data_IF_296252160284
#
_entry.id   IF_296252160284
#
_cell.length_a   1.000
_cell.length_b   1.000
_cell.length_c   1.000
_cell.angle_alpha   90.00
_cell.angle_beta   90.00
_cell.angle_gamma   90.00
#
_symmetry.space_group_name_H-M   'P 1'
#
loop_
_entity.id
_entity.type
_entity.pdbx_description
1 polymer ?
#
# COMPACT_ATOMS: atom_id res chain seq x y z
N UNK A 1 26.59 4.71 -7.73
CA UNK A 1 26.48 5.17 -8.22
C UNK A 1 26.16 6.48 -7.49
N UNK A 2 26.60 7.83 -7.68
CA UNK A 2 26.71 9.45 -6.43
C UNK A 2 25.65 9.83 -6.92
N UNK A 3 24.37 9.87 -6.58
CA UNK A 3 23.53 10.93 -7.06
C UNK A 3 23.86 11.94 -6.77
N UNK A 4 24.39 12.67 -7.94
CA UNK A 4 24.92 14.47 -8.22
C UNK A 4 23.50 15.38 -7.73
N UNK A 5 22.83 14.85 -8.93
CA UNK A 5 21.16 15.46 -8.89
C UNK A 5 19.96 15.21 -8.48
N UNK A 6 19.88 15.29 -6.83
CA UNK A 6 19.19 14.84 -6.00
C UNK A 6 17.95 15.81 -6.07
N UNK A 7 16.82 14.99 -5.87
CA UNK A 7 15.36 16.70 -6.07
C UNK A 7 15.32 17.38 -5.08
N UNK A 8 16.35 16.86 -3.85
CA UNK A 8 16.27 18.40 -2.96
C UNK A 8 17.06 19.12 -2.69
N UNK A 9 18.38 18.47 -3.91
CA UNK A 9 19.63 19.73 -4.43
C UNK A 9 18.81 20.90 -4.60
N UNK A 10 17.56 20.63 -5.32
CA UNK A 10 16.73 21.65 -6.07
C UNK A 10 16.05 22.30 -5.11
N UNK A 11 16.13 22.38 -3.68
CA UNK A 11 15.58 22.94 -2.24
C UNK A 11 14.07 22.48 -2.52
N UNK A 12 13.58 21.85 -3.31
CA UNK A 12 11.89 22.20 -3.15
C UNK A 12 11.58 20.78 -2.69
N UNK A 13 10.68 20.64 -1.30
CA UNK A 13 9.80 19.86 -1.05
C UNK A 13 9.20 18.89 -2.15
N UNK A 14 8.44 17.69 -1.83
CA UNK A 14 7.19 17.19 -2.24
C UNK A 14 6.27 17.62 -1.97
N UNK A 15 5.43 18.29 -2.71
CA UNK A 15 3.91 18.85 -2.10
C UNK A 15 2.83 17.60 -2.39
N UNK A 16 3.28 16.73 -2.85
CA UNK A 16 1.58 15.46 -2.68
C UNK A 16 2.50 13.81 -2.44
N UNK A 17 1.60 12.88 -2.24
CA UNK A 17 2.29 11.86 -2.05
C UNK A 17 2.18 11.45 -4.09
N UNK A 18 1.70 11.88 -5.41
CA UNK A 18 2.12 11.67 -6.78
C UNK A 18 3.30 12.40 -7.08
N UNK A 19 4.17 12.84 -6.10
CA UNK A 19 5.42 13.38 -6.04
C UNK A 19 6.02 12.21 -6.22
N UNK A 20 6.09 11.37 -5.17
CA UNK A 20 6.91 9.76 -5.02
C UNK A 20 7.38 9.04 -6.43
N UNK A 21 6.75 8.62 -7.58
CA UNK A 21 7.30 8.47 -8.82
C UNK A 21 7.87 8.90 -9.43
N UNK A 22 7.90 10.42 -9.04
CA UNK A 22 8.64 11.31 -10.15
C UNK A 22 9.70 11.47 -9.37
N UNK A 23 10.23 11.56 -8.09
CA UNK A 23 10.99 11.80 -7.74
C UNK A 23 12.41 10.48 -7.86
N UNK A 24 11.97 9.04 -7.57
CA UNK A 24 11.96 8.41 -7.57
C UNK A 24 12.98 7.59 -8.57
N UNK A 25 11.88 8.23 -9.65
CA UNK A 25 12.46 7.75 -11.52
C UNK A 25 14.09 7.76 -11.32
N UNK A 26 14.42 8.94 -10.86
CA UNK A 26 15.87 9.53 -10.47
C UNK A 26 17.01 8.83 -9.98
N UNK A 27 16.45 7.66 -9.37
CA UNK A 27 16.96 6.58 -8.01
C UNK A 27 17.35 5.55 -9.09
N UNK A 28 16.67 5.02 -10.12
CA UNK A 28 17.21 3.97 -11.09
C UNK A 28 18.01 4.07 -11.72
N UNK A 29 18.98 3.01 -11.77
CA UNK A 29 20.25 3.26 -12.43
C UNK A 29 19.56 2.55 -14.16
N UNK A 30 18.65 2.45 -14.21
CA UNK A 30 18.35 1.36 -15.44
C UNK A 30 16.87 1.77 -15.37
N UNK A 31 15.94 2.62 -16.57
CA UNK A 31 14.81 3.03 -16.16
C UNK A 31 13.76 1.98 -17.35
N UNK A 32 14.30 0.63 -17.65
CA UNK A 32 13.46 -0.33 -17.59
C UNK A 32 13.38 -1.06 -15.71
N UNK A 33 14.31 -0.44 -15.37
CA UNK A 33 13.72 -1.16 -14.01
C UNK A 33 13.04 -0.42 -13.02
N UNK A 34 12.74 0.87 -13.74
CA UNK A 34 12.16 2.14 -13.22
C UNK A 34 10.73 1.55 -13.34
N UNK A 35 10.58 1.66 -14.96
CA UNK A 35 9.34 1.09 -15.33
C UNK A 35 8.87 -0.46 -14.79
N UNK A 36 9.98 -1.39 -14.70
CA UNK A 36 9.64 -2.54 -13.63
C UNK A 36 8.85 -2.45 -12.79
N UNK A 37 9.76 -1.40 -11.88
CA UNK A 37 9.61 -1.00 -10.31
C UNK A 37 8.21 0.20 -10.09
N UNK A 38 8.13 0.36 -10.99
CA UNK A 38 6.68 1.79 -11.29
C UNK A 38 5.55 0.72 -11.35
N UNK A 39 5.94 -0.30 -12.31
CA UNK A 39 4.82 -0.91 -13.12
C UNK A 39 4.55 -1.77 -14.52
N UNK A 40 5.78 -3.06 -13.70
CA UNK A 40 5.75 -4.70 -14.64
C UNK A 40 4.97 -4.93 -13.94
N UNK A 41 4.08 -4.62 -13.05
CA UNK A 41 2.62 -5.00 -12.73
C UNK A 41 1.97 -3.88 -12.01
N UNK A 42 1.22 -2.73 -12.61
CA UNK A 42 0.45 -1.67 -12.97
C UNK A 42 -0.77 -2.34 -12.81
N UNK A 43 -1.30 -2.97 -11.43
CA UNK A 43 -2.47 -3.59 -11.49
C UNK A 43 -2.64 -4.80 -12.27
N UNK A 44 -3.09 -5.60 -12.32
CA UNK A 44 -3.23 -6.78 -13.53
C UNK A 44 -4.71 -6.10 -13.47
N UNK A 45 -5.06 -6.10 -14.28
CA UNK A 45 -6.51 -5.78 -15.34
C UNK A 45 -8.05 -6.53 -14.33
N UNK A 46 -7.02 -8.02 -14.09
CA UNK A 46 -7.88 -8.61 -13.50
C UNK A 46 -8.50 -8.49 -12.14
N UNK A 47 -7.15 -7.79 -11.23
CA UNK A 47 -7.23 -7.63 -9.90
C UNK A 47 -8.60 -6.57 -9.77
N UNK A 48 -8.24 -5.31 -10.87
CA UNK A 48 -8.87 -3.92 -10.65
C UNK A 48 -10.54 -4.74 -10.75
N UNK A 49 -10.37 -5.39 -12.03
CA UNK A 49 -11.49 -5.83 -12.37
C UNK A 49 -12.64 -6.71 -11.75
N UNK A 50 -11.82 -7.56 -10.99
CA UNK A 50 -12.14 -8.29 -9.84
C UNK A 50 -12.75 -7.57 -8.41
N UNK A 51 -12.05 -6.68 -8.13
CA UNK A 51 -12.50 -6.47 -6.91
C UNK A 51 -13.38 -4.89 -7.19
N UNK A 52 -13.44 -4.16 -8.29
CA UNK A 52 -14.57 -3.38 -8.89
C UNK A 52 -16.01 -4.11 -9.07
N UNK A 53 -15.92 -5.31 -9.42
CA UNK A 53 -16.75 -5.98 -9.79
C UNK A 53 -17.63 -6.62 -8.12
N UNK A 54 -16.95 -6.46 -7.19
CA UNK A 54 -17.25 -7.25 -6.00
C UNK A 54 -18.19 -6.43 -5.55
N UNK A 55 -18.65 -5.26 -5.54
CA UNK A 55 -19.89 -4.14 -5.12
C UNK A 55 -21.38 -4.99 -5.98
N UNK A 56 -21.04 -5.03 -7.39
CA UNK A 56 -21.96 -5.55 -8.31
C UNK A 56 -22.25 -6.86 -7.81
N UNK A 57 -21.74 -7.45 -7.69
CA UNK A 57 -21.82 -8.72 -7.80
C UNK A 57 -23.17 -9.25 -6.23
N UNK A 58 -22.49 -8.23 -5.30
CA UNK A 58 -23.09 -8.53 -3.95
C UNK A 58 -24.63 -7.78 -4.07
N UNK A 59 -24.30 -6.55 -5.06
CA UNK A 59 -25.67 -5.54 -4.82
C UNK A 59 -26.91 -6.61 -5.85
N UNK A 60 -26.06 -7.62 -6.58
CA UNK A 60 -27.11 -8.44 -7.43
C UNK A 60 -27.57 -9.38 -6.28
N UNK A 61 -26.66 -9.79 -5.42
CA UNK A 61 -27.36 -11.13 -4.67
C UNK A 61 -28.52 -10.05 -3.80
N UNK A 62 -28.23 -8.54 -3.14
CA UNK A 62 -29.19 -7.74 -2.13
C UNK A 62 -30.34 -7.95 -3.43
N UNK A 63 -30.13 -7.83 -4.46
CA UNK A 63 -31.34 -7.37 -5.31
C UNK A 63 -32.52 -8.59 -5.36
N UNK A 64 -31.46 -9.95 -5.55
CA UNK A 64 -32.37 -11.38 -6.06
C UNK A 64 -32.58 -11.76 -4.40
N UNK A 65 -33.06 -11.11 -3.55
CA UNK A 65 -33.63 -11.42 -2.09
C UNK A 65 -33.93 -10.12 -1.68
N UNK A 66 -35.08 -9.97 -1.87
CA UNK A 66 -36.29 -9.03 -1.25
C UNK A 66 -36.33 -9.74 0.54
N UNK A 67 -36.40 -10.54 0.58
CA UNK A 67 -35.93 -10.43 2.41
C UNK A 67 -34.83 -11.11 3.09
N UNK A 68 -33.99 -11.03 2.16
CA UNK A 68 -32.08 -11.11 2.98
C UNK A 68 -31.68 -12.65 2.60
N UNK A 69 -32.97 -13.62 2.01
CA UNK A 69 -32.71 -14.87 2.35
C UNK A 69 -30.98 -15.54 2.44
N UNK A 70 -30.56 -14.73 1.24
CA UNK A 70 -28.74 -14.63 0.64
C UNK A 70 -27.86 -14.67 1.87
N UNK A 71 -28.23 -13.33 2.85
CA UNK A 71 -27.47 -12.50 3.51
C UNK A 71 -26.97 -11.83 3.04
N UNK A 72 -26.93 -11.53 1.85
CA UNK A 72 -26.28 -10.32 0.64
C UNK A 72 -26.30 -8.94 1.64
N UNK A 73 -27.23 -8.60 1.98
CA UNK A 73 -27.35 -7.04 2.82
C UNK A 73 -25.71 -7.10 3.67
N UNK A 74 -25.70 -7.97 4.60
CA UNK A 74 -24.84 -8.21 6.03
C UNK A 74 -23.49 -8.11 4.82
N UNK A 75 -23.09 -8.67 3.89
CA UNK A 75 -22.01 -9.15 3.25
C UNK A 75 -21.87 -7.79 2.38
N UNK A 76 -23.16 -6.97 1.84
CA UNK A 76 -22.69 -5.71 0.83
C UNK A 76 -22.36 -4.56 1.64
N UNK A 77 -22.44 -4.44 2.83
CA UNK A 77 -22.34 -3.44 4.12
C UNK A 77 -20.76 -3.64 4.56
N UNK A 78 -20.33 -4.72 4.93
CA UNK A 78 -18.71 -5.26 5.35
C UNK A 78 -17.76 -4.93 4.20
N UNK A 79 -18.60 -5.27 2.89
CA UNK A 79 -17.54 -4.81 1.87
C UNK A 79 -17.52 -3.38 1.83
N UNK A 80 -18.55 -2.80 1.69
CA UNK A 80 -18.36 -1.44 1.69
C UNK A 80 -17.55 -0.79 2.74
N UNK A 81 -17.62 -1.32 3.82
CA UNK A 81 -16.79 -0.69 5.10
C UNK A 81 -15.26 -1.04 4.92
N UNK A 82 -15.13 -2.41 4.37
CA UNK A 82 -13.70 -2.74 3.96
C UNK A 82 -13.07 -1.89 3.31
N UNK A 83 -13.66 -1.56 1.51
CA UNK A 83 -13.14 -0.50 1.19
C UNK A 83 -12.89 0.94 0.95
N UNK A 84 -14.15 1.37 2.05
CA UNK A 84 -13.56 2.78 2.67
C UNK A 84 -12.57 2.85 3.75
N UNK A 85 -12.24 1.49 4.53
CA UNK A 85 -11.19 1.44 5.34
C UNK A 85 -9.81 1.44 4.50
N UNK A 86 -9.75 0.74 3.05
CA UNK A 86 -8.88 0.76 2.48
C UNK A 86 -8.19 1.98 2.28
N UNK A 87 -9.13 3.23 1.15
CA UNK A 87 -8.91 3.74 0.97
C UNK A 87 -8.33 5.11 1.89
N UNK A 88 -8.72 4.96 3.06
CA UNK A 88 -8.63 5.96 3.95
C UNK A 88 -7.21 5.39 4.86
N UNK A 89 -6.97 4.43 4.83
CA UNK A 89 -5.81 3.39 5.13
C UNK A 89 -4.23 3.65 3.81
N UNK A 90 -4.88 3.77 2.78
CA UNK A 90 -4.19 4.38 1.91
C UNK A 90 -3.38 5.94 1.76
N UNK A 91 -5.02 6.98 2.04
CA UNK A 91 -4.38 7.83 1.83
C UNK A 91 -3.81 8.11 3.18
N UNK A 92 -3.69 7.70 4.34
CA UNK A 92 -2.87 8.00 5.55
C UNK A 92 -1.65 7.69 5.25
N UNK A 93 -1.19 6.22 4.76
CA UNK A 93 0.19 5.69 4.39
C UNK A 93 0.88 6.63 3.33
N UNK A 94 0.08 7.09 2.51
CA UNK A 94 0.70 7.87 1.19
C UNK A 94 0.96 9.02 1.40
N UNK A 95 0.22 9.69 2.19
CA UNK A 95 0.36 10.88 3.36
C UNK A 95 1.40 10.57 3.87
N UNK A 96 2.00 10.24 5.17
CA UNK A 96 2.79 9.87 5.54
C UNK A 96 4.34 9.50 4.88
N UNK A 97 3.98 8.82 3.52
CA UNK A 97 5.51 8.53 2.77
C UNK A 97 6.11 9.61 2.12
N UNK A 98 5.21 10.37 1.67
CA UNK A 98 5.55 11.50 1.06
C UNK A 98 6.21 12.89 2.24
N UNK A 99 5.78 12.95 3.33
CA UNK A 99 6.19 13.80 4.50
C UNK A 99 7.38 13.04 5.05
N UNK A 100 7.65 11.64 5.31
CA UNK A 100 8.95 11.36 5.57
C UNK A 100 10.05 11.28 4.50
N UNK A 101 9.81 11.04 2.94
CA UNK A 101 10.72 11.58 1.87
C UNK A 101 11.44 12.60 2.05
N UNK A 102 10.43 13.70 2.55
CA UNK A 102 10.74 15.07 3.11
C UNK A 102 11.85 15.38 4.17
N UNK A 103 11.35 14.47 4.80
CA UNK A 103 11.77 14.52 6.13
C UNK A 103 13.42 13.86 6.05
N UNK A 104 13.52 12.74 5.17
CA UNK A 104 14.79 12.11 5.16
C UNK A 104 15.69 12.75 4.28
N UNK A 105 15.10 13.23 3.16
CA UNK A 105 15.67 14.23 2.07
C UNK A 105 16.41 15.48 2.24
N UNK A 106 15.87 16.22 3.47
CA UNK A 106 16.45 17.41 4.03
C UNK A 106 17.81 17.10 4.93
N UNK A 107 18.70 16.67 3.95
CA UNK A 107 19.55 15.95 5.11
C UNK A 107 20.38 17.11 6.69
N UNK A 108 19.54 18.46 7.02
CA UNK A 108 19.62 19.48 7.36
C UNK A 108 18.97 18.66 9.12
N UNK A 109 18.98 19.09 10.31
CA UNK A 109 18.53 18.60 11.50
C UNK A 109 18.07 17.13 11.35
N UNK A 110 18.61 16.24 11.03
CA UNK A 110 18.31 14.69 10.85
C UNK A 110 18.99 14.52 12.26
N UNK A 111 17.97 13.67 13.36
CA UNK A 111 18.54 13.10 14.18
C UNK A 111 17.71 11.76 15.08
N UNK A 112 18.66 10.88 15.25
CA UNK A 112 18.29 9.52 15.57
C UNK A 112 16.87 9.54 16.13
N UNK A 113 16.66 10.30 17.36
CA UNK A 113 15.17 10.52 17.40
C UNK A 113 14.06 9.99 16.49
N UNK A 114 14.13 11.22 15.07
CA UNK A 114 13.50 11.15 14.15
C UNK A 114 12.83 10.10 13.17
N UNK A 115 14.18 8.82 13.07
CA UNK A 115 14.19 7.72 12.21
C UNK A 115 13.73 6.63 12.97
N UNK A 116 13.48 7.22 14.55
CA UNK A 116 12.90 5.96 15.39
C UNK A 116 11.54 6.29 15.55
N UNK A 117 10.94 7.46 15.54
CA UNK A 117 9.60 8.04 15.19
C UNK A 117 8.91 7.37 13.77
N UNK A 118 9.78 7.53 12.81
CA UNK A 118 9.45 7.59 11.24
C UNK A 118 9.15 5.67 11.24
N UNK A 119 9.69 4.71 12.19
CA UNK A 119 10.10 3.61 12.14
C UNK A 119 8.87 3.43 13.03
N UNK A 120 8.26 3.60 14.27
CA UNK A 120 7.45 3.53 14.73
C UNK A 120 6.21 3.76 14.36
N UNK A 121 5.97 4.80 13.40
CA UNK A 121 4.72 5.07 12.76
C UNK A 121 4.91 4.07 11.38
N UNK A 122 5.68 3.96 10.56
CA UNK A 122 5.46 2.90 9.56
C UNK A 122 5.16 1.49 10.34
N UNK A 123 6.09 0.93 11.06
CA UNK A 123 5.66 -0.19 12.13
C UNK A 123 3.81 -0.46 12.28
N UNK A 124 3.68 0.30 12.41
CA UNK A 124 2.20 0.89 13.07
C UNK A 124 1.31 1.13 11.12
N UNK A 125 1.32 1.66 10.53
CA UNK A 125 1.19 1.53 9.16
C UNK A 125 1.02 -0.18 8.56
N UNK A 126 2.01 -0.66 8.70
CA UNK A 126 2.12 -1.95 8.55
C UNK A 126 1.27 -3.19 10.06
N UNK A 127 0.81 -2.78 10.78
CA UNK A 127 -0.33 -3.17 11.91
C UNK A 127 -1.47 -3.27 10.84
N UNK A 128 -1.63 -1.78 10.68
CA UNK A 128 -3.13 -1.25 10.33
C UNK A 128 -3.40 -2.41 9.08
N UNK A 129 -2.44 -2.11 8.01
CA UNK A 129 -2.57 -3.40 6.39
C UNK A 129 -3.03 -4.45 7.36
N UNK A 130 -2.02 -5.33 7.87
CA UNK A 130 -2.39 -6.74 8.56
C UNK A 130 -3.77 -6.94 9.18
N UNK A 131 -4.27 -5.53 9.84
CA UNK A 131 -5.69 -5.53 10.50
C UNK A 131 -6.82 -6.23 9.06
N UNK A 132 -6.70 -4.78 8.12
CA UNK A 132 -7.34 -5.11 6.63
C UNK A 132 -6.97 -6.30 6.28
N UNK A 133 -6.25 -6.69 6.07
CA UNK A 133 -6.10 -8.18 5.69
C UNK A 133 -6.71 -9.61 5.92
N UNK A 134 -6.68 -8.88 7.66
CA UNK A 134 -7.42 -10.18 8.34
C UNK A 134 -9.21 -9.67 8.21
N UNK A 135 -9.76 -8.53 7.86
CA UNK A 135 -11.05 -8.25 7.89
C UNK A 135 -11.00 -8.48 6.24
N UNK A 136 -10.56 -8.52 5.56
CA UNK A 136 -10.89 -9.14 4.23
C UNK A 136 -11.00 -11.32 4.20
N UNK A 137 -10.10 -11.72 4.56
CA UNK A 137 -10.29 -12.64 5.18
C UNK A 137 -11.52 -13.24 5.85
N UNK A 138 -11.58 -12.49 6.74
CA UNK A 138 -12.91 -12.42 7.93
C UNK A 138 -13.87 -12.15 6.68
N UNK A 139 -14.38 -11.69 6.48
CA UNK A 139 -15.36 -11.52 4.66
C UNK A 139 -15.75 -12.63 4.09
N UNK A 140 -14.32 -13.19 3.94
CA UNK A 140 -14.57 -13.85 2.81
C UNK A 140 -14.59 -15.29 3.02
N UNK A 141 -14.60 -15.40 4.62
CA UNK A 141 -14.67 -16.58 5.32
C UNK A 141 -16.88 -16.48 5.23
N UNK A 142 -17.01 -15.47 5.57
CA UNK A 142 -18.44 -15.32 6.08
C UNK A 142 -19.25 -15.40 4.43
N UNK A 143 -18.62 -15.25 3.75
CA UNK A 143 -19.79 -15.24 2.05
C UNK A 143 -19.18 -16.57 1.73
N UNK A 144 -18.26 -17.13 2.37
CA UNK A 144 -17.94 -18.63 1.80
C UNK A 144 -18.85 -19.49 2.44
N UNK A 145 -19.13 -19.51 3.98
CA UNK A 145 -19.95 -20.52 5.15
C UNK A 145 -21.39 -20.21 3.88
N UNK A 146 -21.74 -18.44 4.21
CA UNK A 146 -22.94 -18.25 3.25
C UNK A 146 -23.38 -19.24 2.29
N UNK A 147 -22.27 -19.33 1.19
CA UNK A 147 -22.53 -20.04 -0.35
C UNK A 147 -22.40 -21.37 -0.40
N UNK A 148 -22.30 -21.94 0.58
CA UNK A 148 -22.19 -23.29 1.35
C UNK A 148 -23.11 -23.81 1.78
N UNK A 149 -23.90 -23.12 2.57
CA UNK A 149 -25.42 -23.33 3.39
C UNK A 149 -26.08 -23.07 2.32
N UNK A 150 -26.51 -22.65 1.04
CA UNK A 150 -27.04 -22.47 0.06
C UNK A 150 -27.33 -24.02 -0.58
N UNK A 151 -28.51 -24.65 -0.09
CA UNK A 151 -28.62 -26.04 -0.91
C UNK A 151 -29.69 -26.29 -1.49
N UNK A 152 -30.37 -25.08 -1.97
CA UNK A 152 -31.57 -25.35 -3.09
C UNK A 152 -30.76 -25.04 -4.34
N UNK A 153 -30.89 -25.60 -5.16
CA UNK A 153 -30.57 -26.01 -6.84
C UNK A 153 -31.33 -24.72 -8.16
N UNK A 154 -32.18 -23.77 -7.46
CA UNK A 154 -32.98 -22.93 -8.65
C UNK A 154 -31.88 -22.46 -9.45
N UNK A 155 -32.51 -21.89 -10.56
CA UNK A 155 -31.42 -20.92 -10.82
C UNK A 155 -31.14 -19.70 -10.40
N UNK A 156 -32.10 -19.03 -9.38
CA UNK A 156 -31.65 -18.11 -8.80
C UNK A 156 -30.25 -18.29 -7.69
N UNK A 157 -30.86 -19.53 -7.01
CA UNK A 157 -29.82 -19.74 -5.70
C UNK A 157 -28.31 -20.03 -6.75
N UNK A 158 -28.25 -20.77 -7.81
CA UNK A 158 -27.42 -20.70 -8.65
C UNK A 158 -26.51 -19.67 -9.30
N UNK A 159 -26.91 -18.47 -9.52
CA UNK A 159 -27.02 -17.41 -9.62
C UNK A 159 -26.17 -16.59 -8.59
N UNK A 160 -26.91 -16.64 -7.64
CA UNK A 160 -26.11 -15.90 -6.10
C UNK A 160 -24.97 -16.59 -5.96
N UNK A 161 -24.71 -18.03 -6.20
CA UNK A 161 -23.85 -18.79 -5.44
C UNK A 161 -22.64 -18.32 -6.54
N UNK A 162 -22.57 -18.03 -8.31
CA UNK A 162 -21.47 -17.51 -9.15
C UNK A 162 -21.29 -16.22 -8.60
N UNK A 163 -22.37 -14.88 -8.16
CA UNK A 163 -21.64 -14.08 -7.58
C UNK A 163 -21.07 -14.28 -6.23
N UNK A 164 -21.32 -14.94 -5.28
CA UNK A 164 -20.12 -14.99 -4.27
C UNK A 164 -18.98 -15.81 -4.70
N UNK A 165 -18.94 -16.82 -5.80
CA UNK A 165 -17.54 -17.48 -6.14
C UNK A 165 -16.97 -16.08 -6.51
N UNK A 166 -17.17 -15.08 -7.06
CA UNK A 166 -16.60 -13.91 -7.78
C UNK A 166 -15.96 -13.26 -6.91
N UNK A 167 -16.83 -12.64 -6.19
CA UNK A 167 -16.68 -12.09 -4.58
C UNK A 167 -15.86 -12.60 -3.97
N UNK A 168 -15.65 -13.88 -3.38
CA UNK A 168 -14.45 -14.89 -3.15
C UNK A 168 -13.21 -14.76 -3.39
N UNK A 169 -13.30 -15.05 -4.66
CA UNK A 169 -11.78 -14.59 -5.50
C UNK A 169 -11.16 -13.49 -6.06
N UNK A 170 -12.03 -12.36 -5.70
CA UNK A 170 -11.67 -11.41 -5.72
C UNK A 170 -11.01 -11.00 -4.22
N UNK A 171 -12.34 -11.45 -2.99
CA UNK A 171 -11.22 -11.10 -1.67
C UNK A 171 -9.76 -11.59 -1.52
N UNK A 172 -9.78 -12.93 -2.20
CA UNK A 172 -8.46 -13.74 -2.07
C UNK A 172 -7.43 -12.50 -2.82
N UNK A 173 -7.77 -12.47 -3.63
CA UNK A 173 -6.92 -11.22 -4.21
C UNK A 173 -6.35 -10.13 -3.52
N UNK A 174 -7.39 -9.12 -3.33
CA UNK A 174 -7.34 -8.61 -2.32
C UNK A 174 -6.24 -8.35 -0.80
N UNK A 175 -6.48 -9.59 0.00
CA UNK A 175 -6.23 -10.26 0.61
C UNK A 175 -4.43 -10.50 0.28
N UNK A 176 -4.16 -10.99 -0.68
CA UNK A 176 -2.94 -11.50 -1.18
C UNK A 176 -2.12 -10.01 -1.11
N UNK A 177 -2.75 -9.24 -1.74
CA UNK A 177 -1.95 -7.55 -1.95
C UNK A 177 -1.87 -7.06 -0.81
N UNK A 178 -2.75 -6.71 0.35
CA UNK A 178 -2.72 -6.55 1.62
C UNK A 178 -1.35 -6.95 2.24
N UNK A 179 -1.38 -8.34 1.77
CA UNK A 179 0.23 -9.02 2.34
C UNK A 179 1.23 -8.56 1.82
N UNK A 180 1.11 -8.61 0.44
CA UNK A 180 2.29 -7.25 -0.19
C UNK A 180 2.68 -6.35 0.19
N UNK A 181 2.00 -5.42 0.45
CA UNK A 181 1.85 -3.71 0.92
C UNK A 181 2.50 -4.40 2.46
N UNK A 182 2.09 -5.25 3.87
CA UNK A 182 2.60 -5.32 4.41
C UNK A 182 3.97 -5.65 4.46
N UNK A 183 4.14 -6.91 3.71
CA UNK A 183 5.77 -6.88 3.52
C UNK A 183 6.53 -5.63 3.05
N UNK A 184 6.26 -5.10 1.85
CA UNK A 184 6.71 -4.00 1.43
C UNK A 184 7.30 -3.10 2.98
N UNK A 185 6.25 -2.29 3.54
CA UNK A 185 6.21 -1.19 4.73
C UNK A 185 7.26 -2.06 5.35
N UNK A 186 7.66 -3.66 5.75
CA UNK A 186 8.25 -4.25 6.74
C UNK A 186 10.02 -3.52 5.73
N UNK A 187 9.56 -4.17 4.89
CA UNK A 187 11.58 -3.77 4.08
C UNK A 187 11.80 -2.57 3.89
N UNK A 188 10.57 -1.54 3.91
CA UNK A 188 10.82 0.23 3.93
C UNK A 188 11.15 0.18 4.90
N UNK A 189 10.70 0.14 6.45
CA UNK A 189 10.83 0.02 7.63
C UNK A 189 12.32 -0.09 8.18
N UNK A 190 12.56 -0.90 7.21
CA UNK A 190 14.40 -1.94 7.69
C UNK A 190 15.70 -0.31 6.83
N UNK A 191 15.02 0.42 6.25
CA UNK A 191 15.62 1.64 6.13
C UNK A 191 16.41 2.66 7.29
N UNK A 192 14.97 2.76 7.77
CA UNK A 192 15.13 3.53 9.16
C UNK A 192 16.75 3.22 10.40
N UNK A 193 17.03 1.84 10.34
CA UNK A 193 17.98 1.46 11.48
C UNK A 193 19.47 2.34 10.55
N UNK A 194 19.84 1.92 9.15
CA UNK A 194 20.66 2.14 8.14
C UNK A 194 20.30 3.72 8.60
N UNK A 195 19.81 4.64 8.46
CA UNK A 195 19.79 6.24 7.97
C UNK A 195 20.12 6.71 9.75
N UNK A 196 19.55 5.73 10.47
CA UNK A 196 20.31 5.98 12.22
C UNK A 196 21.30 6.24 12.18
N UNK A 197 21.64 4.73 12.30
CA UNK A 197 23.56 4.81 12.26
C UNK A 197 24.39 5.35 11.67
N UNK A 198 23.96 5.84 10.43
CA UNK A 198 24.95 6.75 9.38
C UNK A 198 24.60 8.73 10.28
N UNK A 199 24.01 9.16 10.77
CA UNK A 199 23.47 9.89 11.62
C UNK A 199 24.40 9.68 12.65
N UNK A 200 24.30 8.83 13.32
CA UNK A 200 25.35 8.54 14.98
C UNK A 200 26.39 8.64 14.50
N UNK A 201 26.81 7.89 13.36
CA UNK A 201 28.51 8.00 13.04
C UNK A 201 29.07 8.95 12.88
N UNK A 202 27.71 10.18 11.87
CA UNK A 202 28.49 11.19 11.72
C UNK A 202 28.75 12.40 12.61
N UNK A 203 27.39 12.31 13.94
CA UNK A 203 27.32 12.90 15.18
C UNK A 203 28.31 12.60 16.13
N UNK A 204 29.05 11.70 15.84
CA UNK A 204 30.36 10.98 17.24
C UNK A 204 30.84 12.33 17.62
N UNK A 205 30.78 12.41 18.87
CA UNK A 205 31.61 13.14 19.57
C UNK A 205 33.39 12.38 18.93
N UNK A 206 34.07 11.59 18.89
CA UNK A 206 35.03 11.05 18.49
C UNK A 206 35.80 11.80 17.08
N UNK A 207 35.23 12.42 16.54
CA UNK A 207 34.84 13.33 15.19
C UNK A 207 33.87 13.01 14.20
N UNK A 208 33.44 13.88 13.78
CA UNK A 208 32.66 14.02 12.26
C UNK A 208 33.46 13.18 11.59
N UNK A 209 32.49 11.92 11.11
CA UNK A 209 33.37 10.85 10.33
C UNK A 209 32.98 11.67 8.79
N UNK A 210 33.83 11.35 7.58
CA UNK A 210 34.50 11.83 6.41
C UNK A 210 33.50 12.37 6.07
N UNK A 211 33.04 13.61 5.85
CA UNK A 211 31.65 14.12 5.10
C UNK A 211 31.39 13.57 3.78
N UNK A 212 32.59 13.67 2.74
CA UNK A 212 31.83 12.48 1.41
C UNK A 212 32.05 11.42 1.81
N UNK A 213 32.20 10.74 2.64
CA UNK A 213 31.87 9.36 3.18
C UNK A 213 30.40 9.14 3.80
N UNK A 214 29.72 10.37 4.86
CA UNK A 214 28.67 10.27 5.35
C UNK A 214 27.44 10.59 4.04
N UNK A 215 28.07 11.55 3.38
CA UNK A 215 27.19 11.93 2.11
C UNK A 215 26.83 11.16 1.15
N UNK A 216 27.56 10.25 0.84
CA UNK A 216 27.71 8.90 0.17
C UNK A 216 26.93 8.04 0.56
N UNK A 217 27.08 7.76 1.88
CA UNK A 217 26.14 6.78 2.82
C UNK A 217 24.51 7.42 2.85
N UNK A 218 24.47 8.37 3.08
CA UNK A 218 22.84 9.14 2.80
C UNK A 218 22.45 9.04 1.76
N UNK A 219 23.22 9.15 0.72
CA UNK A 219 22.48 9.71 -0.59
C UNK A 219 22.50 7.83 -1.17
N UNK A 220 23.13 6.87 -1.11
CA UNK A 220 23.07 5.50 -0.91
C UNK A 220 21.50 5.02 -0.52
N UNK A 221 21.58 5.47 0.99
CA UNK A 221 19.90 4.76 1.50
C UNK A 221 18.82 5.33 1.25
N UNK A 222 19.18 6.85 0.67
CA UNK A 222 18.44 7.78 0.03
C UNK A 222 17.43 7.26 -1.27
N UNK A 223 18.26 6.65 -1.96
CA UNK A 223 18.29 5.28 -3.36
C UNK A 223 17.32 4.58 -3.14
N UNK A 224 17.53 3.63 -2.14
CA UNK A 224 16.82 2.38 -1.63
C UNK A 224 15.72 3.03 -0.99
N UNK A 225 15.51 4.00 -0.16
CA UNK A 225 14.08 4.34 0.34
C UNK A 225 13.48 5.13 -0.50
N UNK A 226 13.91 5.52 -1.38
CA UNK A 226 12.76 6.11 -2.73
C UNK A 226 11.97 5.34 -3.89
N UNK A 227 13.36 4.17 -3.94
CA UNK A 227 13.05 2.90 -4.61
C UNK A 227 11.79 2.28 -3.59
N UNK A 228 12.02 1.88 -2.76
CA UNK A 228 10.65 1.36 -1.56
C UNK A 228 9.81 2.23 -1.36
N UNK A 229 9.98 3.32 -1.56
CA UNK A 229 8.59 4.27 -1.03
C UNK A 229 7.23 4.42 -2.82
N UNK A 230 8.16 4.39 -3.87
CA UNK A 230 7.45 4.26 -5.48
C UNK A 230 6.77 2.44 -5.37
N UNK A 231 7.39 1.74 -4.79
CA UNK A 231 6.66 0.16 -4.62
C UNK A 231 6.09 -0.17 -4.38
N UNK A 232 5.78 0.91 -2.61
CA UNK A 232 4.61 1.20 -1.82
C UNK A 232 3.47 2.08 -2.69
N UNK A 233 3.61 2.79 -2.98
CA UNK A 233 2.99 4.05 -3.91
C UNK A 233 2.09 3.18 -4.99
N UNK A 234 2.89 2.78 -5.96
CA UNK A 234 2.38 2.16 -6.92
C UNK A 234 1.15 0.67 -6.35
N UNK A 235 1.28 0.27 -5.20
CA UNK A 235 0.07 -0.81 -4.79
C UNK A 235 -0.93 -0.39 -3.78
N UNK A 236 -0.48 1.15 -3.00
CA UNK A 236 -1.52 1.57 -2.55
C UNK A 236 -2.24 2.53 -2.92
N UNK A 237 -1.73 3.31 -4.14
CA UNK A 237 -2.45 4.19 -5.04
C UNK A 237 -3.65 3.51 -6.00
N UNK A 238 -3.47 2.23 -5.75
CA UNK A 238 -4.90 1.38 -6.44
C UNK A 238 -6.28 1.40 -5.28
N UNK A 239 -6.18 1.70 -4.09
CA UNK A 239 -7.19 1.52 -3.50
C UNK A 239 -7.72 2.68 -3.37
N UNK A 240 -7.10 3.45 -3.20
CA UNK A 240 -7.43 5.66 -4.18
C UNK A 240 -7.98 5.40 -4.89
N UNK A 241 -7.84 4.75 -6.16
CA UNK A 241 -8.99 4.68 -7.30
C UNK A 241 -9.74 3.95 -7.05
N UNK A 242 -9.94 2.73 -6.34
CA UNK A 242 -11.72 2.19 -6.29
C UNK A 242 -12.63 2.98 -5.78
N UNK A 243 -12.41 4.25 -5.01
CA UNK A 243 -13.39 5.35 -4.74
C UNK A 243 -14.07 5.30 -5.85
N UNK A 244 -13.78 5.86 -7.33
CA UNK A 244 -13.99 6.23 -8.25
C UNK A 244 -15.38 5.37 -8.76
N UNK A 245 -15.08 3.89 -8.54
CA UNK A 245 -15.86 3.14 -9.56
C UNK A 245 -17.27 2.59 -8.33
N UNK A 246 -18.31 3.54 -8.94
CA UNK A 246 -19.55 3.32 -7.86
C UNK A 246 -20.24 3.78 -9.04
N UNK A 247 -20.98 2.03 -9.88
CA UNK A 247 -21.98 2.33 -10.31
C UNK A 247 -23.62 1.98 -9.23
#
# INVERSE_FOLDING_TARGET
MTITNYPFVTGSNLTSPCDIPRVALLAYTNQSLALNAAGGTIESASDLFSITLCKYYLNSVVSLSPTNVFGGVAHYSSLTTLMNNLDSAADTILNALYASINTCGTFTDLTATKFDTLSTAFSGYRTTILSLQTSSNTLKTAITTTRDSLTLTTDIYNTVKTCYTNVITALEGLSARLGQVASLLNTHNANFPTFKDNVTSYTDPEGPGDQSNYMSSMNYSMVTYLISSNTIFSKLYFYKRLRGVIF
#
